data_IF_078962430414
#
_entry.id   IF_078962430414
#
_cell.length_a   1.000
_cell.length_b   1.000
_cell.length_c   1.000
_cell.angle_alpha   90.00
_cell.angle_beta   90.00
_cell.angle_gamma   90.00
#
_symmetry.space_group_name_H-M   'P 1'
#
loop_
_entity.id
_entity.type
_entity.pdbx_description
1 polymer ?
#
# COMPACT_ATOMS: atom_id res chain seq x y z
N UNK A 1 -5.28 5.38 3.64
CA UNK A 1 -5.98 6.69 3.70
C UNK A 1 -8.03 6.38 3.55
N UNK A 2 -8.30 7.58 4.15
CA UNK A 2 -9.35 7.05 4.75
C UNK A 2 -10.74 6.80 3.84
N UNK A 3 -11.74 6.20 3.88
CA UNK A 3 -12.86 5.60 3.24
C UNK A 3 -13.55 6.85 4.40
N UNK A 4 -13.56 7.84 3.87
CA UNK A 4 -14.54 9.13 5.00
C UNK A 4 -16.35 8.36 5.14
N UNK A 5 -16.72 6.78 4.84
CA UNK A 5 -17.84 6.45 4.95
C UNK A 5 -17.97 4.96 5.78
N UNK A 6 -18.37 5.02 6.98
CA UNK A 6 -18.00 3.46 7.92
C UNK A 6 -16.69 3.11 8.78
N UNK A 7 -16.24 3.99 9.96
CA UNK A 7 -15.19 3.99 10.04
C UNK A 7 -15.52 2.59 11.25
N UNK A 8 -16.41 2.08 10.52
CA UNK A 8 -16.43 0.33 11.72
C UNK A 8 -16.80 -1.14 10.47
N UNK A 9 -16.70 -0.62 8.99
CA UNK A 9 -16.36 -1.84 8.40
C UNK A 9 -14.77 -2.27 7.63
N UNK A 10 -14.23 -3.20 8.47
CA UNK A 10 -12.91 -4.35 8.09
C UNK A 10 -13.29 -3.98 6.62
N UNK A 11 -12.63 -3.55 5.87
CA UNK A 11 -12.02 -3.54 4.39
C UNK A 11 -11.42 -5.28 4.27
N UNK A 12 -12.15 -5.94 3.89
CA UNK A 12 -11.60 -7.15 3.45
C UNK A 12 -10.76 -7.17 2.10
N UNK A 13 -9.24 -6.61 2.69
CA UNK A 13 -8.52 -6.59 1.22
C UNK A 13 -7.57 -7.66 0.88
N UNK A 14 -7.85 -9.16 1.59
CA UNK A 14 -6.69 -10.15 1.47
C UNK A 14 -6.31 -10.14 0.23
N UNK A 15 -7.73 -10.03 -0.50
CA UNK A 15 -7.10 -10.72 -2.50
C UNK A 15 -6.74 -9.48 -3.14
N UNK A 16 -6.43 -8.34 -2.26
CA UNK A 16 -5.32 -6.72 -2.88
C UNK A 16 -3.91 -7.48 -2.67
N UNK A 17 -4.06 -7.67 -1.41
CA UNK A 17 -2.80 -8.14 -0.40
C UNK A 17 -1.51 -9.62 -1.13
N UNK A 18 -2.63 -10.76 -1.28
CA UNK A 18 -2.09 -11.58 -1.95
C UNK A 18 -1.83 -11.40 -3.59
N UNK A 19 -2.82 -10.08 -4.09
CA UNK A 19 -2.32 -9.81 -5.60
C UNK A 19 -1.10 -9.39 -5.80
N UNK A 20 -0.92 -8.76 -4.49
CA UNK A 20 0.32 -7.50 -4.37
C UNK A 20 1.98 -8.22 -3.96
N UNK A 21 1.91 -9.31 -3.37
CA UNK A 21 2.67 -10.53 -2.49
C UNK A 21 2.75 -11.01 -3.98
N UNK A 22 2.10 -11.47 -4.81
CA UNK A 22 2.23 -12.20 -6.10
C UNK A 22 2.91 -11.20 -7.35
N UNK A 23 2.62 -9.95 -7.07
CA UNK A 23 3.45 -9.22 -8.09
C UNK A 23 4.78 -8.74 -7.57
N UNK A 24 4.85 -8.29 -6.90
CA UNK A 24 6.09 -8.19 -5.93
C UNK A 24 7.16 -9.24 -6.30
N UNK A 25 6.45 -10.69 -5.87
CA UNK A 25 7.36 -11.81 -5.95
C UNK A 25 7.74 -12.35 -7.02
N UNK A 26 7.34 -12.26 -8.33
CA UNK A 26 7.40 -11.94 -9.20
C UNK A 26 8.62 -11.54 -10.23
N UNK A 27 8.34 -10.07 -9.66
CA UNK A 27 9.05 -8.86 -9.96
C UNK A 27 10.90 -9.18 -9.22
N UNK A 28 10.69 -9.32 -8.25
CA UNK A 28 12.09 -9.05 -6.66
C UNK A 28 12.35 -10.52 -6.51
N UNK A 29 11.89 -11.83 -6.37
CA UNK A 29 12.07 -12.79 -6.28
C UNK A 29 11.25 -13.37 -4.50
N UNK A 30 10.59 -12.28 -4.14
CA UNK A 30 10.22 -12.77 -2.30
C UNK A 30 9.08 -11.03 -2.37
N UNK A 31 8.12 -11.27 -1.76
CA UNK A 31 7.59 -10.46 -0.69
C UNK A 31 6.82 -10.86 0.64
N UNK A 32 6.96 -9.49 1.21
CA UNK A 32 6.44 -10.14 3.10
C UNK A 32 5.69 -9.27 3.03
N UNK A 33 4.28 -9.52 3.88
CA UNK A 33 3.16 -8.35 4.22
C UNK A 33 2.85 -8.85 5.90
N UNK A 34 3.03 -7.44 6.41
CA UNK A 34 3.08 -7.48 8.03
C UNK A 34 1.62 -6.32 8.47
N UNK A 35 1.02 -6.77 9.52
CA UNK A 35 -0.13 -5.73 10.05
C UNK A 35 1.11 -4.96 10.90
N UNK A 36 -0.11 -3.48 10.26
CA UNK A 36 -0.01 -2.42 11.30
C UNK A 36 -1.13 -1.38 11.71
N UNK A 37 -0.68 -0.53 12.19
CA UNK A 37 -1.74 1.00 12.94
C UNK A 37 -1.08 2.16 11.94
N UNK A 38 -2.26 2.38 11.06
CA UNK A 38 -2.11 4.03 11.10
C UNK A 38 -2.87 4.48 11.43
N UNK A 39 -2.41 6.19 11.77
CA UNK A 39 -3.95 6.95 12.05
C UNK A 39 -3.30 8.17 12.13
N UNK A 40 -4.07 9.35 12.02
CA UNK A 40 -3.74 10.90 11.93
C UNK A 40 -4.82 11.23 12.82
N UNK A 41 -4.41 12.49 13.16
CA UNK A 41 -5.17 14.03 13.64
C UNK A 41 -6.01 14.41 12.80
N UNK A 42 -7.75 14.49 12.86
CA UNK A 42 -8.82 15.08 11.81
C UNK A 42 -8.37 16.27 12.48
N UNK A 43 -9.37 16.89 11.60
CA UNK A 43 -9.82 18.88 11.84
C UNK A 43 -10.07 19.01 13.03
N UNK A 44 -11.23 17.93 13.55
CA UNK A 44 -11.85 18.22 14.87
C UNK A 44 -10.74 17.96 15.93
N UNK A 45 -9.25 17.34 15.86
CA UNK A 45 -8.77 16.90 17.09
C UNK A 45 -9.08 15.50 17.18
N UNK A 46 -9.38 14.49 16.74
CA UNK A 46 -9.61 13.66 17.10
C UNK A 46 -8.96 12.68 16.07
N UNK A 47 -7.97 11.51 17.10
CA UNK A 47 -7.26 10.73 16.52
C UNK A 47 -7.96 9.49 15.52
N UNK A 48 -7.61 9.61 14.37
CA UNK A 48 -8.77 8.45 13.46
C UNK A 48 -7.47 7.43 13.41
N UNK A 49 -7.65 6.16 13.63
CA UNK A 49 -6.25 4.50 13.91
C UNK A 49 -7.20 4.20 12.77
N UNK A 50 -6.36 3.38 11.87
CA UNK A 50 -6.90 2.49 10.65
C UNK A 50 -5.70 0.91 11.03
N UNK A 51 -6.50 0.05 10.95
CA UNK A 51 -5.55 -1.29 10.37
C UNK A 51 -5.11 -1.30 8.84
N UNK A 52 -3.73 -0.99 8.86
CA UNK A 52 -3.33 -1.24 7.24
C UNK A 52 -2.27 -2.56 7.50
N UNK A 53 -2.41 -2.55 6.31
CA UNK A 53 -1.66 -3.49 5.37
C UNK A 53 -0.40 -3.03 5.17
N UNK A 54 1.27 -3.38 5.50
CA UNK A 54 2.30 -3.10 4.53
C UNK A 54 2.60 -4.44 4.25
N UNK A 55 2.84 -4.07 2.41
CA UNK A 55 3.55 -5.25 1.84
C UNK A 55 5.03 -4.37 1.18
N UNK A 56 5.77 -5.53 1.14
CA UNK A 56 7.44 -4.91 0.61
C UNK A 56 8.02 -6.16 0.22
N UNK A 57 8.81 -5.76 -0.41
CA UNK A 57 10.12 -6.75 -1.38
C UNK A 57 11.12 -6.14 -1.17
N UNK A 58 12.31 -6.92 -1.34
CA UNK A 58 13.88 -6.43 -1.48
C UNK A 58 13.81 -6.51 -2.87
N UNK A 59 15.14 -5.64 -3.56
CA UNK A 59 15.31 -5.75 -5.17
C UNK A 59 16.65 -5.13 -5.11
N UNK A 60 16.83 -5.45 -5.72
CA UNK A 60 18.52 -4.96 -6.56
C UNK A 60 17.95 -3.83 -7.44
N UNK A 61 19.13 -2.72 -7.40
CA UNK A 61 19.09 -1.59 -8.23
C UNK A 61 18.41 -1.30 -9.41
N UNK A 62 18.83 -2.32 -10.19
CA UNK A 62 18.73 -2.50 -11.53
C UNK A 62 17.19 -3.38 -11.43
N UNK A 63 17.08 -4.07 -10.85
CA UNK A 63 15.84 -4.86 -10.39
C UNK A 63 14.65 -3.27 -10.20
N UNK A 64 15.13 -2.78 -9.63
CA UNK A 64 14.03 -1.45 -9.25
C UNK A 64 14.39 -0.14 -10.37
N UNK A 65 15.26 -0.04 -11.58
CA UNK A 65 15.30 0.39 -12.24
C UNK A 65 14.72 -0.03 -13.50
N UNK A 66 14.76 -1.58 -13.74
CA UNK A 66 13.22 -2.19 -15.03
C UNK A 66 12.23 -1.77 -14.62
N UNK A 67 11.74 -1.70 -13.33
CA UNK A 67 10.17 -1.63 -12.59
C UNK A 67 9.57 -1.03 -12.39
N UNK A 68 10.31 0.44 -12.23
CA UNK A 68 9.53 1.22 -11.57
C UNK A 68 8.03 1.58 -11.78
N UNK A 69 8.06 1.55 -13.33
CA UNK A 69 6.81 2.10 -13.98
C UNK A 69 6.06 1.12 -13.45
N UNK A 70 6.32 -0.06 -13.65
CA UNK A 70 4.86 -1.41 -13.47
C UNK A 70 4.85 -1.25 -12.23
N UNK A 71 5.60 -0.70 -11.40
CA UNK A 71 5.12 -0.64 -9.44
C UNK A 71 4.37 0.41 -9.35
N UNK A 72 4.74 1.52 -10.32
CA UNK A 72 3.72 2.93 -10.52
C UNK A 72 2.21 2.72 -10.78
N UNK A 73 2.06 1.62 -11.73
CA UNK A 73 0.89 1.30 -12.56
C UNK A 73 0.39 0.54 -11.66
N UNK A 74 0.74 -0.74 -10.52
CA UNK A 74 0.71 -1.38 -9.58
C UNK A 74 -0.05 -0.48 -8.43
N UNK A 75 0.27 0.57 -7.75
CA UNK A 75 -0.41 1.56 -7.03
C UNK A 75 -1.61 2.46 -7.21
N UNK A 76 -1.30 2.79 -8.67
CA UNK A 76 -2.49 3.27 -9.47
C UNK A 76 -3.62 2.54 -9.56
N UNK A 77 -3.20 1.63 -9.75
CA UNK A 77 -4.27 0.54 -10.21
C UNK A 77 -5.02 -0.15 -8.67
N UNK A 78 -4.11 -0.49 -7.88
CA UNK A 78 -4.44 -0.57 -6.49
C UNK A 78 -5.77 0.22 -5.96
N UNK A 79 -5.11 1.76 -6.16
CA UNK A 79 -5.95 3.03 -5.30
C UNK A 79 -7.33 3.31 -5.98
N UNK A 80 -7.35 2.90 -7.55
CA UNK A 80 -8.90 2.62 -7.66
C UNK A 80 -9.05 1.88 -7.57
N UNK A 81 -8.82 0.53 -7.52
CA UNK A 81 -9.62 -0.76 -7.16
C UNK A 81 -10.14 -0.79 -5.62
N UNK A 82 -9.64 -0.35 -4.47
CA UNK A 82 -10.00 0.00 -3.23
C UNK A 82 -10.17 1.42 -3.17
N UNK A 83 -10.87 1.98 -3.78
CA UNK A 83 -11.52 3.67 -3.64
C UNK A 83 -10.72 4.50 -3.01
N UNK A 84 -9.84 3.98 -2.69
CA UNK A 84 -8.62 4.99 -1.81
C UNK A 84 -8.09 6.21 -2.58
N UNK A 85 -7.67 7.21 -1.56
CA UNK A 85 -7.80 8.55 -2.64
C UNK A 85 -5.90 8.67 -2.42
N UNK A 86 -5.41 7.67 -1.83
CA UNK A 86 -4.05 7.50 -1.87
C UNK A 86 -3.43 6.36 -1.44
N UNK A 87 -1.96 5.68 -2.46
CA UNK A 87 -1.33 4.52 -1.29
C UNK A 87 0.08 5.14 -1.25
N UNK A 88 0.68 4.56 -0.37
CA UNK A 88 2.32 4.88 0.00
C UNK A 88 2.86 4.17 -0.31
N UNK A 89 3.57 4.56 -0.99
CA UNK A 89 5.17 3.72 -1.92
C UNK A 89 5.83 4.38 -1.06
N UNK A 90 7.00 3.41 -0.54
CA UNK A 90 8.31 3.94 0.05
C UNK A 90 9.51 3.18 -0.69
N UNK A 91 10.31 3.63 -1.31
CA UNK A 91 11.99 3.14 -1.38
C UNK A 91 12.71 3.63 -1.13
N UNK A 92 13.56 2.58 -0.39
CA UNK A 92 14.55 3.05 -0.12
C UNK A 92 14.67 4.28 1.06
N UNK A 93 13.65 4.77 1.91
CA UNK A 93 13.32 5.13 3.31
C UNK A 93 12.44 6.89 2.75
N UNK A 94 12.67 6.43 1.14
CA UNK A 94 11.74 8.11 0.68
C UNK A 94 10.21 7.31 0.49
N UNK A 95 9.73 8.32 1.16
CA UNK A 95 7.98 8.09 0.60
C UNK A 95 7.64 9.00 -0.63
N UNK A 96 6.32 8.58 -1.15
CA UNK A 96 5.86 8.93 -2.04
C UNK A 96 3.59 8.31 -2.34
N UNK A 97 3.55 9.71 -2.03
CA UNK A 97 1.74 9.14 -1.79
C UNK A 97 1.42 9.68 -3.32
N UNK A 98 0.68 8.16 -4.26
CA UNK A 98 -0.07 8.02 -5.44
C UNK A 98 -1.47 8.06 -5.17
#
# INVERSE_FOLDING_TARGET
MPSTVDVDKEVNNEQQVLQIIKKLSLLFGGATASDAVGGWVANDGQTVIEKIKIVYSYCTSEQLKENIDTILEICENLKKEMLQEAITLEINGQVKFI
#
